data_IF_555803685359
#
_entry.id   IF_555803685359
#
_cell.length_a   1.000
_cell.length_b   1.000
_cell.length_c   1.000
_cell.angle_alpha   90.00
_cell.angle_beta   90.00
_cell.angle_gamma   90.00
#
_symmetry.space_group_name_H-M   'P 1'
#
loop_
_entity.id
_entity.type
_entity.pdbx_description
1 polymer ?
#
# COMPACT_ATOMS: atom_id res chain seq x y z
N UNK A 1 -43.60 -59.42 -60.54
CA UNK A 1 -43.42 -57.90 -61.56
C UNK A 1 -43.32 -57.29 -60.38
N UNK A 2 -42.47 -56.25 -60.56
CA UNK A 2 -41.72 -54.93 -59.38
C UNK A 2 -41.40 -55.22 -57.99
N UNK A 3 -39.95 -55.02 -57.76
CA UNK A 3 -39.35 -54.06 -57.47
C UNK A 3 -39.78 -52.65 -56.74
N UNK A 4 -39.18 -52.59 -55.44
CA UNK A 4 -38.76 -51.37 -54.77
C UNK A 4 -38.37 -51.67 -53.71
N UNK A 5 -36.71 -51.93 -53.01
CA UNK A 5 -35.95 -50.78 -53.17
C UNK A 5 -36.43 -49.72 -52.09
N UNK A 6 -36.51 -49.99 -50.64
CA UNK A 6 -36.19 -48.55 -50.22
C UNK A 6 -35.29 -49.07 -48.93
N UNK A 7 -34.26 -47.89 -49.37
CA UNK A 7 -33.02 -47.60 -48.39
C UNK A 7 -33.34 -46.51 -47.65
N UNK A 8 -32.64 -46.97 -46.27
CA UNK A 8 -33.36 -46.74 -45.16
C UNK A 8 -32.03 -46.67 -43.22
N UNK A 9 -30.99 -46.07 -44.09
CA UNK A 9 -29.79 -46.36 -42.64
C UNK A 9 -30.48 -46.83 -41.38
N UNK A 10 -29.15 -47.24 -40.68
CA UNK A 10 -29.31 -47.13 -39.38
C UNK A 10 -28.55 -45.80 -38.52
N UNK A 11 -29.52 -45.66 -37.23
CA UNK A 11 -29.63 -44.70 -37.01
C UNK A 11 -28.22 -45.55 -36.16
N UNK A 12 -27.05 -45.10 -36.13
CA UNK A 12 -25.94 -45.37 -34.57
C UNK A 12 -25.87 -43.87 -33.64
N UNK A 13 -26.31 -44.39 -32.58
CA UNK A 13 -26.10 -43.33 -31.47
C UNK A 13 -24.52 -43.71 -31.05
N UNK A 14 -23.60 -42.80 -31.48
CA UNK A 14 -22.64 -41.96 -30.55
C UNK A 14 -22.93 -41.40 -29.60
N UNK A 15 -22.71 -42.65 -28.43
CA UNK A 15 -22.76 -42.10 -26.58
C UNK A 15 -21.47 -41.09 -26.79
N UNK A 16 -21.33 -39.96 -27.07
CA UNK A 16 -20.59 -38.73 -26.32
C UNK A 16 -20.14 -38.94 -24.84
N UNK A 17 -19.50 -39.95 -24.44
CA UNK A 17 -18.85 -39.50 -23.54
C UNK A 17 -17.75 -38.78 -22.96
N UNK A 18 -18.70 -37.51 -22.89
CA UNK A 18 -17.74 -36.35 -22.61
C UNK A 18 -16.85 -36.34 -21.00
N UNK A 19 -15.76 -36.88 -21.53
CA UNK A 19 -14.53 -37.06 -20.51
C UNK A 19 -14.57 -34.98 -20.47
N UNK A 20 -14.80 -34.62 -19.25
CA UNK A 20 -14.55 -33.56 -19.12
C UNK A 20 -12.66 -33.70 -18.55
N UNK A 21 -11.84 -32.99 -19.11
CA UNK A 21 -10.68 -32.98 -18.57
C UNK A 21 -10.40 -33.19 -16.86
N UNK A 22 -10.03 -34.11 -16.33
CA UNK A 22 -9.60 -34.05 -15.00
C UNK A 22 -7.68 -33.53 -15.16
N UNK A 23 -7.58 -32.37 -15.93
CA UNK A 23 -6.04 -31.96 -15.86
C UNK A 23 -6.16 -31.03 -14.59
N UNK A 24 -6.41 -31.21 -13.53
CA UNK A 24 -6.02 -30.58 -12.55
C UNK A 24 -4.35 -31.29 -12.64
N UNK A 25 -3.49 -30.98 -13.09
CA UNK A 25 -2.12 -31.18 -12.65
C UNK A 25 -2.13 -30.52 -11.38
N UNK A 26 -1.74 -31.58 -10.74
CA UNK A 26 -1.42 -31.61 -9.01
C UNK A 26 -0.05 -30.68 -9.48
N UNK A 27 0.03 -29.87 -10.00
CA UNK A 27 1.73 -28.54 -9.54
C UNK A 27 1.05 -28.57 -8.12
N UNK A 28 2.27 -29.11 -7.17
CA UNK A 28 2.19 -29.16 -6.15
C UNK A 28 2.75 -27.56 -5.72
N UNK A 29 1.49 -26.45 -5.45
CA UNK A 29 2.12 -25.61 -5.29
C UNK A 29 2.79 -24.95 -4.55
N UNK A 30 4.17 -24.56 -4.40
CA UNK A 30 5.13 -24.48 -3.18
C UNK A 30 4.05 -23.40 -2.59
N UNK A 31 4.17 -23.48 -1.47
CA UNK A 31 3.31 -22.68 -0.50
C UNK A 31 4.02 -21.18 -0.16
N UNK A 32 3.23 -19.85 -0.59
CA UNK A 32 3.89 -19.21 -0.50
C UNK A 32 3.86 -17.98 0.76
N UNK A 33 4.93 -17.14 1.23
CA UNK A 33 4.20 -15.60 2.09
C UNK A 33 3.82 -15.16 1.19
N UNK A 34 2.61 -14.52 1.21
CA UNK A 34 1.91 -13.77 0.21
C UNK A 34 2.01 -12.55 1.15
N UNK A 35 2.22 -11.11 1.22
CA UNK A 35 2.08 -9.79 1.59
C UNK A 35 0.74 -9.06 0.74
N UNK A 36 -0.52 -8.51 1.93
CA UNK A 36 -1.30 -7.70 1.27
C UNK A 36 -0.72 -6.61 2.21
N UNK A 37 -1.74 -5.52 1.85
CA UNK A 37 -1.64 -4.53 2.67
C UNK A 37 -3.47 -3.70 2.60
N UNK A 38 -4.29 -3.58 3.83
CA UNK A 38 -5.43 -3.14 3.84
C UNK A 38 -5.25 -1.66 4.60
N UNK A 39 -6.79 -0.82 4.30
CA UNK A 39 -6.60 0.36 5.23
C UNK A 39 -7.99 0.32 5.89
N UNK A 40 -7.47 0.92 7.22
CA UNK A 40 -8.26 0.30 7.84
C UNK A 40 -8.47 2.33 8.62
N UNK A 41 -9.58 2.55 8.88
CA UNK A 41 -10.27 3.96 9.81
C UNK A 41 -10.75 3.76 10.97
N UNK A 42 -10.75 2.52 11.59
CA UNK A 42 -11.30 2.17 12.81
C UNK A 42 -10.21 1.80 13.69
N UNK A 43 -8.53 1.72 12.89
CA UNK A 43 -7.39 1.50 13.79
C UNK A 43 -7.56 2.52 14.53
N UNK A 44 -6.22 2.48 15.54
CA UNK A 44 -5.99 3.30 16.41
C UNK A 44 -5.36 4.71 15.54
N UNK A 45 -5.49 5.79 15.71
CA UNK A 45 -4.63 7.13 15.47
C UNK A 45 -3.01 7.23 15.92
N UNK A 46 -2.07 6.62 16.09
CA UNK A 46 -0.60 6.97 16.38
C UNK A 46 0.19 8.14 15.76
N UNK A 47 1.30 8.03 16.56
CA UNK A 47 2.20 8.92 16.39
C UNK A 47 3.47 8.58 16.18
N UNK A 48 4.51 9.57 15.95
CA UNK A 48 5.72 8.88 15.03
C UNK A 48 6.32 7.71 16.44
N UNK A 49 6.35 7.58 17.43
CA UNK A 49 6.33 6.60 18.43
C UNK A 49 5.87 5.20 18.79
N UNK A 50 4.61 4.97 17.92
CA UNK A 50 3.54 4.69 17.62
C UNK A 50 2.81 4.32 19.26
N UNK A 51 2.99 5.75 19.72
CA UNK A 51 1.24 6.01 20.92
C UNK A 51 0.20 6.47 20.68
N UNK A 52 -0.86 6.49 20.88
CA UNK A 52 -2.21 7.16 20.76
C UNK A 52 -2.22 8.52 20.49
N UNK A 53 -2.47 9.42 19.39
CA UNK A 53 -2.77 10.46 19.11
C UNK A 53 -3.87 10.70 18.77
N UNK A 54 -4.58 12.19 19.05
CA UNK A 54 -5.72 12.97 18.83
C UNK A 54 -5.27 13.89 17.65
N UNK A 55 -6.34 14.36 17.05
CA UNK A 55 -6.47 15.62 16.21
C UNK A 55 -5.97 17.02 17.27
N UNK A 56 -4.97 18.25 16.57
CA UNK A 56 -4.42 18.88 17.27
C UNK A 56 -5.29 19.86 17.57
N UNK A 57 -5.61 20.51 18.50
CA UNK A 57 -6.61 21.87 18.81
C UNK A 57 -6.66 22.52 17.67
N UNK A 58 -7.19 23.28 16.76
CA UNK A 58 -6.89 23.97 15.75
C UNK A 58 -6.65 23.76 14.71
N UNK A 59 -6.97 22.47 14.69
CA UNK A 59 -7.34 21.67 13.49
C UNK A 59 -8.29 20.34 12.86
N UNK A 60 -8.57 20.29 12.22
CA UNK A 60 -9.71 19.24 11.40
C UNK A 60 -9.02 18.50 10.62
N UNK A 61 -9.84 16.93 10.58
CA UNK A 61 -8.71 15.79 9.57
C UNK A 61 -10.22 15.06 8.97
N UNK A 62 -9.89 14.26 8.20
CA UNK A 62 -10.60 13.37 7.75
C UNK A 62 -9.37 11.89 7.18
N UNK A 63 -10.25 11.15 7.31
CA UNK A 63 -10.03 9.48 7.17
C UNK A 63 -10.45 9.50 5.28
N UNK A 64 -9.12 9.33 4.95
CA UNK A 64 -9.22 9.29 3.19
C UNK A 64 -9.66 8.11 2.40
N UNK A 65 -10.33 7.82 1.92
CA UNK A 65 -10.39 6.60 1.16
C UNK A 65 -9.05 6.24 0.14
N UNK A 66 -8.44 5.30 0.61
CA UNK A 66 -7.42 5.23 -0.41
C UNK A 66 -7.53 4.19 -1.51
N UNK A 67 -6.62 4.46 -2.69
CA UNK A 67 -6.96 3.84 -3.77
C UNK A 67 -5.96 2.49 -3.95
N UNK A 68 -4.82 2.83 -3.61
CA UNK A 68 -3.45 2.51 -4.25
C UNK A 68 -2.07 2.85 -3.07
N UNK A 69 -1.32 1.48 -2.93
CA UNK A 69 0.03 2.14 -2.32
C UNK A 69 1.28 1.31 -2.83
N UNK A 70 2.40 1.96 -2.25
CA UNK A 70 3.41 1.19 -2.71
C UNK A 70 4.23 1.31 -1.75
N UNK A 71 5.54 0.19 -1.80
CA UNK A 71 6.40 0.10 -0.60
C UNK A 71 7.68 0.10 -1.46
N UNK A 72 9.21 0.55 -0.98
CA UNK A 72 10.22 0.35 -1.28
C UNK A 72 11.03 -0.35 -0.38
N UNK A 73 10.12 -1.27 0.26
CA UNK A 73 11.38 -2.08 1.57
C UNK A 73 9.79 -2.59 2.42
N UNK A 74 10.21 -3.89 2.65
CA UNK A 74 9.70 -4.85 3.31
C UNK A 74 10.32 -6.07 4.20
N UNK A 75 10.86 -5.57 5.43
CA UNK A 75 11.35 -6.57 6.32
C UNK A 75 10.72 -7.01 7.54
N UNK A 76 11.28 -8.39 7.73
CA UNK A 76 10.88 -8.90 9.42
C UNK A 76 11.34 -8.94 10.30
N UNK A 77 11.29 -8.30 11.43
CA UNK A 77 12.38 -8.67 12.26
C UNK A 77 12.21 -9.12 13.84
N UNK A 78 13.12 -9.75 14.24
CA UNK A 78 12.97 -11.01 15.15
C UNK A 78 12.55 -10.36 16.50
N UNK A 79 12.87 -9.73 16.77
CA UNK A 79 12.48 -8.64 18.24
C UNK A 79 12.83 -6.81 18.13
N UNK A 80 12.37 -6.07 18.96
CA UNK A 80 12.46 -4.79 19.12
C UNK A 80 14.01 -4.19 19.10
N UNK A 81 15.09 -5.42 19.08
CA UNK A 81 16.83 -4.49 19.51
C UNK A 81 17.14 -5.13 17.62
N UNK A 82 16.20 -6.09 16.85
CA UNK A 82 16.74 -5.75 15.71
C UNK A 82 17.09 -4.74 14.86
N UNK A 83 18.21 -4.37 14.60
CA UNK A 83 18.01 -2.81 13.54
C UNK A 83 17.59 -3.04 12.30
N UNK A 84 17.29 -2.03 11.74
CA UNK A 84 16.77 -1.87 10.56
C UNK A 84 17.77 -2.09 9.37
N UNK A 85 17.50 -3.39 8.45
CA UNK A 85 18.45 -3.80 7.89
C UNK A 85 18.92 -5.42 8.43
N UNK A 86 19.15 -5.68 9.77
CA UNK A 86 19.46 -6.71 10.61
C UNK A 86 18.19 -7.72 10.16
N UNK A 87 17.09 -7.47 10.07
CA UNK A 87 16.32 -8.15 9.97
C UNK A 87 15.74 -8.99 8.91
N UNK A 88 15.08 -10.11 8.56
CA UNK A 88 14.74 -10.92 7.27
C UNK A 88 14.28 -9.72 6.47
N UNK A 89 15.50 -9.37 5.29
CA UNK A 89 14.75 -8.28 4.89
C UNK A 89 14.11 -9.05 2.69
N UNK A 90 12.85 -8.78 2.67
CA UNK A 90 11.84 -9.83 1.72
C UNK A 90 11.54 -9.00 0.33
N UNK A 91 11.74 -7.55 0.63
CA UNK A 91 11.91 -6.65 -0.32
C UNK A 91 12.89 -5.64 -0.30
N UNK A 92 13.21 -5.20 -1.62
CA UNK A 92 13.95 -3.97 -1.70
C UNK A 92 13.73 -3.63 -2.94
N UNK A 93 12.86 -2.20 -3.39
CA UNK A 93 12.55 -1.86 -4.61
C UNK A 93 13.81 -1.33 -5.73
N UNK A 94 13.29 -0.79 -6.40
CA UNK A 94 14.50 -0.37 -7.42
C UNK A 94 15.11 1.13 -6.91
N UNK A 95 16.02 1.28 -7.23
CA UNK A 95 16.86 2.89 -7.34
C UNK A 95 17.32 2.90 -8.53
N UNK A 96 17.24 4.34 -8.39
CA UNK A 96 18.12 5.03 -9.80
C UNK A 96 18.98 6.37 -9.20
N UNK A 97 20.09 6.62 -10.31
CA UNK A 97 20.91 7.65 -9.57
C UNK A 97 20.51 8.89 -11.12
N UNK A 98 19.51 8.29 -11.49
CA UNK A 98 19.13 9.34 -13.18
C UNK A 98 19.03 10.92 -12.33
N UNK A 99 18.11 11.21 -11.02
CA UNK A 99 17.92 12.55 -11.04
C UNK A 99 19.60 13.27 -9.73
N UNK A 100 20.82 12.44 -9.93
CA UNK A 100 21.76 13.00 -9.26
C UNK A 100 22.06 11.95 -8.14
N UNK A 101 21.36 12.09 -6.69
CA UNK A 101 21.80 11.23 -5.80
C UNK A 101 20.65 9.91 -5.89
N UNK A 102 20.82 9.17 -5.24
CA UNK A 102 20.12 7.57 -4.89
C UNK A 102 18.65 8.55 -4.38
N UNK A 103 18.11 7.57 -5.75
CA UNK A 103 16.32 7.41 -4.98
C UNK A 103 15.65 6.55 -5.55
N UNK A 104 14.69 6.22 -4.80
CA UNK A 104 13.70 5.32 -5.68
C UNK A 104 13.59 5.71 -6.72
N UNK A 105 13.30 4.91 -7.94
CA UNK A 105 12.89 4.95 -8.95
C UNK A 105 11.29 4.26 -9.13
N UNK A 106 10.80 5.22 -9.13
CA UNK A 106 9.11 5.51 -9.21
C UNK A 106 8.62 4.29 -10.50
N UNK A 107 9.07 4.29 -11.45
CA UNK A 107 8.73 3.97 -12.91
C UNK A 107 8.60 2.39 -12.41
N UNK A 108 9.50 2.02 -11.92
CA UNK A 108 9.73 0.59 -11.49
C UNK A 108 8.79 0.27 -10.27
N UNK A 109 8.04 1.05 -9.85
CA UNK A 109 7.13 0.68 -8.28
C UNK A 109 6.53 -0.27 -8.18
N UNK A 110 6.45 -1.00 -7.47
CA UNK A 110 4.71 -1.70 -7.27
C UNK A 110 3.59 -1.28 -6.91
N UNK A 111 3.04 -0.93 -7.44
CA UNK A 111 1.42 -0.26 -6.95
C UNK A 111 0.42 -1.07 -6.82
N UNK A 112 0.58 -1.28 -5.55
CA UNK A 112 -1.05 -2.00 -5.97
C UNK A 112 -2.53 -1.46 -5.22
N UNK A 113 -3.95 -2.14 -5.24
CA UNK A 113 -5.04 -1.85 -4.12
C UNK A 113 -4.84 -2.78 -3.09
N UNK A 114 -5.88 -2.35 -2.21
CA UNK A 114 -6.44 -3.23 -1.22
C UNK A 114 -6.49 -4.69 -0.93
N UNK A 115 -5.88 -5.45 -0.53
CA UNK A 115 -6.21 -6.91 -0.45
C UNK A 115 -5.47 -7.19 -2.04
N UNK A 116 -4.87 -6.86 -2.60
CA UNK A 116 -4.04 -7.63 -3.78
C UNK A 116 -2.56 -7.99 -3.60
N UNK A 117 -2.00 -9.02 -3.82
CA UNK A 117 -0.70 -9.53 -3.09
C UNK A 117 0.61 -8.23 -4.24
N UNK A 118 1.00 -8.04 -2.46
CA UNK A 118 2.03 -6.72 -2.57
C UNK A 118 3.53 -8.04 -2.71
N UNK A 119 3.67 -8.85 -2.04
CA UNK A 119 4.92 -9.72 -2.18
C UNK A 119 4.06 -11.28 -2.32
N UNK A 120 4.52 -11.95 -2.87
CA UNK A 120 4.83 -13.67 -3.11
C UNK A 120 5.97 -14.25 -3.54
N UNK A 121 6.33 -15.02 -2.33
CA UNK A 121 7.34 -15.37 -1.84
C UNK A 121 7.57 -17.16 -1.90
N UNK A 122 8.52 -17.80 -1.82
CA UNK A 122 8.13 -19.63 -1.64
C UNK A 122 8.35 -19.49 -0.19
N UNK A 123 8.40 -19.78 0.06
CA UNK A 123 8.49 -20.46 2.02
C UNK A 123 9.73 -20.91 2.29
N UNK A 124 10.30 -21.81 1.02
CA UNK A 124 11.44 -22.55 0.89
C UNK A 124 12.35 -21.22 1.21
N UNK A 125 12.57 -20.23 0.45
CA UNK A 125 13.31 -18.92 0.39
C UNK A 125 12.72 -17.86 1.46
N UNK A 126 12.12 -18.28 2.85
CA UNK A 126 11.92 -17.80 3.40
C UNK A 126 13.00 -18.23 5.04
N UNK A 127 13.82 -17.73 5.77
CA UNK A 127 14.30 -18.21 6.96
C UNK A 127 13.40 -18.18 7.73
N UNK A 128 13.37 -19.78 8.44
CA UNK A 128 13.08 -20.57 9.41
C UNK A 128 13.19 -19.03 11.10
N UNK A 129 12.19 -19.31 11.60
CA UNK A 129 12.34 -17.73 12.66
C UNK A 129 11.22 -17.37 12.98
N UNK A 130 11.07 -16.85 14.45
CA UNK A 130 10.04 -15.96 15.42
C UNK A 130 10.21 -14.46 15.02
N UNK A 131 9.57 -14.22 14.20
CA UNK A 131 9.42 -12.82 14.12
C UNK A 131 8.07 -11.51 14.73
N UNK A 132 9.01 -11.09 15.86
CA UNK A 132 7.63 -9.89 16.30
C UNK A 132 7.14 -8.88 15.85
N UNK A 133 8.50 -8.46 14.94
CA UNK A 133 7.69 -6.45 14.29
C UNK A 133 7.83 -7.24 12.46
N UNK A 134 7.43 -6.29 11.66
CA UNK A 134 7.50 -5.86 10.37
C UNK A 134 7.52 -4.52 10.37
N UNK A 135 8.83 -3.81 9.29
CA UNK A 135 8.76 -2.77 8.74
C UNK A 135 8.55 -2.63 7.42
N UNK A 136 7.88 -1.85 6.79
CA UNK A 136 7.52 -1.25 5.97
C UNK A 136 7.85 0.04 5.01
N UNK A 137 9.09 0.28 4.49
CA UNK A 137 8.90 1.43 4.10
C UNK A 137 8.42 1.99 2.67
N UNK A 138 7.22 2.77 3.10
CA UNK A 138 6.39 2.93 2.13
C UNK A 138 6.32 4.05 0.89
N UNK A 139 6.69 4.27 -0.53
CA UNK A 139 7.08 4.63 -1.11
C UNK A 139 6.13 5.64 -1.86
N UNK A 140 4.85 5.15 -2.00
CA UNK A 140 3.61 6.33 -2.28
C UNK A 140 2.19 5.74 -2.31
N UNK A 141 1.26 6.85 -1.94
CA UNK A 141 -0.30 6.37 -1.71
C UNK A 141 -1.14 7.45 -2.21
N UNK A 142 -2.40 6.83 -2.76
CA UNK A 142 -2.78 7.26 -3.86
C UNK A 142 -4.52 6.75 -3.32
N UNK A 143 -5.04 8.27 -2.61
CA UNK A 143 -6.30 8.34 -2.05
C UNK A 143 -7.28 9.79 -2.28
N UNK A 144 -8.69 9.30 -2.06
CA UNK A 144 -9.56 10.64 -1.99
C UNK A 144 -9.59 11.26 -0.80
N UNK A 145 -9.71 12.41 -1.27
CA UNK A 145 -9.78 13.55 -0.03
C UNK A 145 -11.29 14.20 -0.70
N UNK A 146 -12.42 14.82 0.41
CA UNK A 146 -13.47 15.90 0.02
C UNK A 146 -12.63 17.67 0.45
N UNK A 147 -12.88 18.14 -0.16
CA UNK A 147 -12.26 19.96 -0.44
C UNK A 147 -13.53 20.24 -0.83
N UNK A 148 -14.03 21.51 -0.03
CA UNK A 148 -14.66 22.31 0.19
C UNK A 148 -14.53 23.82 -0.04
N UNK A 149 -15.52 23.78 -1.39
CA UNK A 149 -14.92 25.81 -1.54
C UNK A 149 -16.11 26.00 -2.04
N UNK A 150 -16.95 27.47 -1.52
CA UNK A 150 -18.05 28.64 -2.18
C UNK A 150 -19.16 27.32 -1.97
N UNK A 151 -19.44 26.77 -0.87
CA UNK A 151 -20.30 26.33 -0.59
C UNK A 151 -20.52 24.77 -1.06
N UNK A 152 -19.91 24.05 -2.09
CA UNK A 152 -19.30 22.81 -2.45
C UNK A 152 -18.34 22.19 -2.35
N UNK A 153 -18.94 20.92 -1.88
CA UNK A 153 -18.16 19.92 -1.91
C UNK A 153 -17.98 19.03 -2.81
N UNK A 154 -16.00 19.16 -3.33
CA UNK A 154 -15.77 18.34 -4.49
C UNK A 154 -14.99 17.02 -4.04
N UNK A 155 -14.81 16.11 -4.42
CA UNK A 155 -13.93 15.15 -4.12
C UNK A 155 -12.92 14.94 -5.07
N UNK A 156 -11.62 14.89 -4.78
CA UNK A 156 -10.02 15.06 -5.58
C UNK A 156 -9.17 13.27 -5.20
N UNK A 157 -8.47 13.59 -6.12
CA UNK A 157 -7.75 12.46 -5.57
C UNK A 157 -5.91 13.20 -5.31
N UNK A 158 -5.76 12.54 -4.50
CA UNK A 158 -4.27 12.95 -3.83
C UNK A 158 -3.16 11.90 -4.27
N UNK A 159 -2.15 11.77 -4.59
CA UNK A 159 -1.01 11.12 -4.53
C UNK A 159 -0.16 11.73 -3.92
N UNK A 160 0.56 11.00 -3.41
CA UNK A 160 1.25 11.40 -1.85
C UNK A 160 2.55 10.31 -1.88
N UNK A 161 4.06 11.31 -2.19
CA UNK A 161 5.49 10.52 -2.73
C UNK A 161 5.90 10.63 -1.68
N UNK A 162 6.03 9.06 -0.30
CA UNK A 162 6.25 9.57 0.58
C UNK A 162 7.65 8.92 1.44
N UNK A 163 8.52 8.34 0.20
CA UNK A 163 9.49 7.51 0.20
C UNK A 163 10.51 8.58 0.91
N UNK A 164 11.93 8.49 1.23
CA UNK A 164 12.80 8.83 1.12
C UNK A 164 13.83 10.44 0.05
N UNK A 165 13.86 9.76 -0.59
CA UNK A 165 14.11 10.25 -2.04
C UNK A 165 13.55 9.86 -3.18
N UNK A 166 12.52 10.45 -4.41
CA UNK A 166 11.84 9.58 -5.26
C UNK A 166 12.25 10.31 -6.50
N UNK A 167 12.64 9.33 -7.36
CA UNK A 167 12.76 10.09 -8.57
C UNK A 167 11.91 9.78 -10.10
N UNK A 168 11.19 10.73 -10.16
CA UNK A 168 9.82 11.26 -10.42
C UNK A 168 9.84 11.66 -12.08
N UNK A 169 10.11 10.78 -13.13
CA UNK A 169 9.44 11.12 -14.56
C UNK A 169 8.54 12.16 -14.75
N UNK A 170 7.25 11.26 -14.31
CA UNK A 170 6.13 11.78 -14.81
C UNK A 170 5.17 10.93 -13.85
N UNK A 171 3.81 11.54 -13.57
CA UNK A 171 2.68 10.65 -12.98
C UNK A 171 1.20 11.25 -13.42
N UNK A 172 0.28 10.69 -13.18
CA UNK A 172 -1.05 11.14 -13.96
C UNK A 172 -2.15 11.01 -12.81
N UNK A 173 -3.06 12.03 -12.75
CA UNK A 173 -4.52 11.24 -12.30
C UNK A 173 -5.21 12.06 -12.82
N UNK A 174 -6.13 11.24 -13.20
CA UNK A 174 -7.10 11.08 -14.59
C UNK A 174 -6.40 11.47 -15.77
N UNK A 175 -6.24 12.38 -16.34
CA UNK A 175 -5.93 13.24 -17.48
C UNK A 175 -4.96 14.20 -17.11
N UNK A 176 -4.55 14.48 -16.06
CA UNK A 176 -3.71 15.62 -15.43
C UNK A 176 -2.33 14.65 -15.49
N UNK A 177 -1.62 15.11 -16.08
CA UNK A 177 -0.22 15.10 -16.56
C UNK A 177 0.58 15.35 -15.59
N UNK A 178 1.61 15.36 -14.45
CA UNK A 178 2.42 15.74 -13.79
C UNK A 178 4.06 15.59 -14.47
N UNK A 179 4.71 16.17 -15.29
CA UNK A 179 6.40 16.44 -15.67
C UNK A 179 6.79 16.73 -14.55
N UNK A 180 7.61 15.92 -13.54
CA UNK A 180 8.74 15.99 -12.71
C UNK A 180 10.18 16.41 -12.96
N UNK A 181 10.68 15.37 -13.63
CA UNK A 181 12.30 14.88 -14.36
C UNK A 181 13.36 14.98 -13.40
N UNK A 182 12.97 14.66 -12.12
CA UNK A 182 14.00 15.45 -10.65
C UNK A 182 13.69 14.27 -10.11
N UNK A 183 14.73 14.26 -8.92
CA UNK A 183 14.44 13.54 -7.15
C UNK A 183 13.36 14.31 -6.75
N UNK A 184 12.60 14.33 -5.80
CA UNK A 184 11.52 14.82 -4.47
C UNK A 184 12.06 13.95 -3.70
N UNK A 185 12.22 14.70 -2.33
CA UNK A 185 12.07 14.21 -1.20
C UNK A 185 10.87 13.92 -0.62
N UNK A 186 11.11 12.87 0.70
CA UNK A 186 9.80 12.66 0.93
C UNK A 186 8.60 13.78 1.48
N UNK A 187 7.08 13.71 0.90
CA UNK A 187 6.36 14.32 1.23
C UNK A 187 6.25 15.27 -0.19
N UNK A 188 6.79 15.05 -1.31
CA UNK A 188 6.06 15.38 -3.02
C UNK A 188 4.37 15.33 -2.64
N UNK A 189 3.54 15.85 -3.60
CA UNK A 189 2.16 15.37 -3.40
C UNK A 189 1.87 15.96 -4.70
N UNK A 190 0.70 15.70 -5.58
CA UNK A 190 -0.38 15.85 -6.22
C UNK A 190 -1.72 15.98 -6.10
N UNK A 191 -2.40 16.80 -6.78
CA UNK A 191 -3.79 16.83 -6.14
C UNK A 191 -4.39 17.06 -7.79
N UNK A 192 -5.58 16.43 -8.07
CA UNK A 192 -6.88 17.04 -8.69
C UNK A 192 -8.36 16.67 -8.41
N UNK A 193 -9.13 17.57 -9.10
CA UNK A 193 -10.53 17.11 -8.91
C UNK A 193 -10.83 16.25 -9.69
N UNK A 194 -11.47 15.52 -9.31
CA UNK A 194 -12.01 14.34 -9.93
C UNK A 194 -13.06 14.60 -11.51
N UNK A 195 -14.09 15.43 -10.93
CA UNK A 195 -14.73 15.88 -11.85
C UNK A 195 -14.67 17.54 -12.09
N UNK A 196 -13.40 18.14 -12.27
CA UNK A 196 -13.44 19.70 -12.66
C UNK A 196 -12.14 19.76 -13.18
N UNK A 197 -11.55 20.75 -13.73
CA UNK A 197 -10.70 21.28 -14.79
C UNK A 197 -9.35 21.80 -13.51
N UNK A 198 -9.24 20.91 -12.05
CA UNK A 198 -8.45 21.83 -11.25
C UNK A 198 -7.26 20.40 -10.79
N UNK A 199 -5.63 21.05 -10.92
CA UNK A 199 -4.79 19.73 -10.78
C UNK A 199 -4.17 21.09 -10.33
N UNK A 200 -3.11 20.58 -9.09
CA UNK A 200 -1.85 21.11 -8.39
C UNK A 200 -0.90 20.30 -8.06
N UNK A 201 0.23 20.49 -7.76
CA UNK A 201 1.40 19.72 -6.86
C UNK A 201 1.38 20.38 -5.89
N UNK A 202 2.78 19.95 -4.81
CA UNK A 202 3.39 20.72 -3.90
C UNK A 202 4.48 19.79 -2.69
N UNK A 203 5.08 20.78 -2.26
CA UNK A 203 6.07 19.78 -1.53
C UNK A 203 5.97 19.58 -0.06
N UNK A 204 5.33 18.78 0.57
CA UNK A 204 5.21 18.56 2.11
C UNK A 204 6.80 19.08 3.07
N UNK A 205 6.53 20.30 4.19
CA UNK A 205 7.75 20.27 5.22
C UNK A 205 8.03 19.05 5.58
N UNK A 206 9.52 19.80 5.21
CA UNK A 206 10.47 18.17 6.12
C UNK A 206 9.81 17.74 7.13
N UNK A 207 9.70 16.69 8.05
CA UNK A 207 9.22 15.85 9.22
C UNK A 207 7.65 16.34 9.45
N UNK A 208 6.88 16.73 8.31
CA UNK A 208 5.16 16.81 8.53
C UNK A 208 4.54 15.49 8.44
N UNK A 209 5.11 14.40 7.69
CA UNK A 209 4.69 13.24 7.70
C UNK A 209 4.88 12.10 8.63
N UNK A 210 3.89 11.82 9.35
CA UNK A 210 4.02 10.83 10.50
C UNK A 210 4.25 9.29 10.19
N UNK A 211 5.32 9.16 10.63
CA UNK A 211 5.78 7.77 10.66
C UNK A 211 6.12 6.85 11.60
N UNK A 212 4.83 5.83 11.71
CA UNK A 212 4.92 5.61 13.30
C UNK A 212 6.32 4.23 13.27
N UNK A 213 7.17 4.22 14.41
CA UNK A 213 8.03 2.97 15.10
C UNK A 213 7.31 2.92 16.54
N UNK A 214 6.82 2.08 17.10
CA UNK A 214 6.90 1.66 18.14
C UNK A 214 7.97 1.20 19.02
N UNK A 215 8.93 1.31 18.62
CA UNK A 215 10.19 0.47 18.84
C UNK A 215 11.54 1.23 19.29
N UNK A 216 11.35 2.84 18.62
CA UNK A 216 12.39 4.12 18.65
C UNK A 216 13.14 3.70 19.25
N UNK A 217 13.07 3.61 20.34
CA UNK A 217 14.01 3.53 21.71
C UNK A 217 15.11 2.20 21.95
N UNK A 218 15.05 1.06 21.16
CA UNK A 218 15.95 0.43 20.94
C UNK A 218 16.02 -0.26 19.25
N UNK A 219 15.59 0.41 18.52
CA UNK A 219 15.82 0.36 16.67
C UNK A 219 15.05 1.64 16.47
N UNK A 220 16.06 2.99 16.27
CA UNK A 220 15.31 3.83 15.61
C UNK A 220 15.56 3.67 14.01
N UNK A 221 14.97 4.36 13.71
CA UNK A 221 14.41 5.00 12.00
C UNK A 221 15.13 5.79 11.49
N UNK A 222 16.18 5.92 10.63
CA UNK A 222 16.15 7.85 10.37
C UNK A 222 15.13 8.27 9.91
N UNK A 223 14.75 9.57 9.98
CA UNK A 223 13.93 10.60 9.58
C UNK A 223 14.00 10.77 8.07
N UNK A 224 12.48 10.70 7.66
CA UNK A 224 12.43 10.71 5.97
C UNK A 224 12.17 9.49 5.34
N UNK A 225 13.14 8.03 5.90
CA UNK A 225 13.01 6.90 5.45
C UNK A 225 11.44 6.46 5.13
N UNK A 226 10.42 6.37 5.67
CA UNK A 226 9.49 6.50 5.39
C UNK A 226 8.74 5.08 5.93
N UNK A 227 9.53 4.25 7.00
CA UNK A 227 9.74 2.72 7.32
C UNK A 227 8.92 3.40 8.59
N UNK A 228 7.67 2.69 8.02
CA UNK A 228 6.54 2.46 9.38
C UNK A 228 6.96 1.05 10.04
N UNK A 229 6.86 0.80 11.26
CA UNK A 229 7.11 -0.22 12.33
C UNK A 229 5.65 -1.04 12.84
N UNK A 230 5.49 -2.09 12.53
CA UNK A 230 4.22 -2.63 13.79
C UNK A 230 4.71 -3.95 14.04
N UNK A 231 4.09 -4.09 15.57
CA UNK A 231 4.30 -5.64 15.79
C UNK A 231 2.72 -6.48 15.89
N UNK A 232 2.94 -7.90 15.19
CA UNK A 232 2.61 -8.71 15.67
C UNK A 232 1.70 -8.47 16.98
N UNK A 233 0.36 -9.20 16.81
CA UNK A 233 -0.10 -10.04 17.91
C UNK A 233 0.30 -11.19 18.42
N UNK A 234 0.31 -11.99 17.60
CA UNK A 234 1.09 -13.42 17.82
C UNK A 234 2.42 -13.09 16.79
N UNK A 235 3.65 -13.40 17.16
CA UNK A 235 4.39 -13.37 16.74
C UNK A 235 4.32 -14.56 15.28
N UNK A 236 5.30 -13.96 13.91
CA UNK A 236 4.64 -14.77 12.98
C UNK A 236 5.76 -15.89 12.88
N UNK A 237 5.69 -16.91 13.20
CA UNK A 237 6.98 -17.83 13.69
C UNK A 237 7.03 -18.91 12.06
N UNK A 238 8.21 -18.73 11.24
CA UNK A 238 8.22 -19.86 10.42
C UNK A 238 9.52 -21.08 10.41
N UNK A 239 8.52 -21.80 10.24
CA UNK A 239 9.30 -23.39 10.90
C UNK A 239 9.73 -24.21 9.69
N UNK A 240 9.48 -23.83 9.05
CA UNK A 240 9.90 -24.49 7.30
C UNK A 240 9.41 -26.07 6.64
N UNK A 241 8.08 -26.01 7.57
CA UNK A 241 7.37 -27.41 7.23
C UNK A 241 5.80 -26.92 7.00
N UNK A 242 5.75 -25.77 6.69
CA UNK A 242 3.98 -25.48 5.87
C UNK A 242 4.49 -25.67 4.91
N UNK A 243 2.44 -26.46 5.04
CA UNK A 243 1.74 -27.05 3.47
C UNK A 243 1.35 -26.17 2.51
N UNK A 244 0.66 -24.36 3.71
CA UNK A 244 -0.21 -23.71 3.41
C UNK A 244 0.32 -22.39 3.08
N UNK A 245 -0.15 -22.05 2.31
CA UNK A 245 0.25 -20.36 2.06
C UNK A 245 0.07 -19.38 3.52
N UNK A 246 1.20 -19.07 3.72
CA UNK A 246 1.27 -17.55 4.81
C UNK A 246 0.50 -16.66 4.49
N UNK A 247 -0.39 -16.05 5.00
CA UNK A 247 -0.53 -14.60 3.93
C UNK A 247 -0.74 -13.31 5.27
N UNK A 248 0.71 -12.72 5.31
CA UNK A 248 0.44 -11.52 6.38
C UNK A 248 -0.55 -10.57 5.56
N UNK A 249 -1.25 -9.65 6.44
CA UNK A 249 -2.24 -8.56 6.11
C UNK A 249 -1.28 -7.73 6.97
N UNK A 250 -1.06 -6.36 5.92
CA UNK A 250 -0.68 -4.93 6.79
C UNK A 250 -1.72 -3.69 7.01
N UNK A 251 -2.17 -4.32 8.23
CA UNK A 251 -3.13 -3.17 8.50
C UNK A 251 -2.88 -1.56 8.74
N UNK A 252 -2.89 -1.16 7.78
CA UNK A 252 -2.21 0.65 7.81
C UNK A 252 -3.28 1.63 8.07
N UNK A 253 -3.09 2.01 8.94
CA UNK A 253 -4.03 3.03 10.22
C UNK A 253 -4.46 4.53 8.94
N UNK A 254 -5.34 4.47 8.25
CA UNK A 254 -6.27 5.44 7.81
C UNK A 254 -7.00 6.68 8.70
N UNK A 255 -7.38 6.17 9.55
CA UNK A 255 -7.72 6.87 10.57
C UNK A 255 -7.59 8.78 11.04
N UNK A 256 -8.84 9.59 10.32
CA UNK A 256 -7.60 11.04 10.43
C UNK A 256 -6.25 11.30 10.13
N UNK A 257 -6.30 10.34 9.41
CA UNK A 257 -4.30 10.96 8.60
C UNK A 257 -4.16 11.95 7.85
N UNK A 258 -5.43 12.82 6.99
CA UNK A 258 -5.35 14.06 6.53
C UNK A 258 -5.82 15.06 7.23
N UNK A 259 -4.89 15.63 8.11
CA UNK A 259 -5.03 16.69 9.06
C UNK A 259 -4.75 18.14 8.27
N UNK A 260 -5.04 19.15 8.74
CA UNK A 260 -5.03 20.51 8.20
C UNK A 260 -5.29 21.27 9.50
N UNK A 261 -4.20 22.52 9.40
CA UNK A 261 -4.66 23.75 10.13
C UNK A 261 -6.48 24.45 9.74
N UNK A 262 -7.40 25.02 10.78
CA UNK A 262 -8.72 25.39 10.17
C UNK A 262 -8.34 26.87 10.48
N UNK A 263 -8.68 27.41 9.23
CA UNK A 263 -9.56 29.05 9.20
C UNK A 263 -11.04 29.58 9.83
N UNK A 264 -11.42 28.22 8.59
CA UNK A 264 -13.01 27.82 9.63
C UNK A 264 -13.21 27.32 10.06
N UNK A 265 -13.67 27.03 11.43
CA UNK A 265 -13.76 26.19 12.13
C UNK A 265 -15.12 25.30 11.73
N UNK A 266 -15.58 24.54 10.91
CA UNK A 266 -16.12 24.31 10.43
C UNK A 266 -16.41 22.35 9.79
N UNK A 267 -14.71 21.99 10.06
CA UNK A 267 -14.34 20.47 9.92
C UNK A 267 -14.27 20.25 8.24
N UNK A 268 -14.52 21.41 7.47
CA UNK A 268 -14.10 20.97 5.67
C UNK A 268 -12.41 21.55 5.75
N UNK A 269 -12.38 21.08 4.62
CA UNK A 269 -10.91 21.38 4.12
C UNK A 269 -11.00 22.28 3.08
N UNK A 270 -10.59 23.73 3.07
CA UNK A 270 -10.96 25.22 2.19
C UNK A 270 -9.57 25.32 1.92
N UNK A 271 -8.82 24.86 1.18
CA UNK A 271 -7.71 25.62 0.34
C UNK A 271 -7.78 26.81 0.10
N UNK A 272 -8.84 26.70 -0.45
CA UNK A 272 -8.94 28.15 -1.04
C UNK A 272 -9.00 29.52 -0.19
N UNK A 273 -9.10 29.54 1.13
CA UNK A 273 -9.25 30.13 2.12
C UNK A 273 -8.03 30.32 2.56
N UNK A 274 -6.80 29.81 2.53
CA UNK A 274 -5.54 29.69 3.03
C UNK A 274 -5.61 28.21 3.93
N UNK A 275 -6.27 27.17 3.91
CA UNK A 275 -5.82 25.95 4.76
C UNK A 275 -4.82 25.42 4.82
N UNK A 276 -3.97 24.96 5.40
CA UNK A 276 -2.68 24.18 4.94
C UNK A 276 -2.47 22.95 5.65
N UNK A 277 -2.40 21.59 4.98
CA UNK A 277 -2.25 20.23 5.33
C UNK A 277 -1.25 20.18 6.22
N UNK A 278 -0.82 19.63 7.30
CA UNK A 278 -0.60 19.50 8.52
C UNK A 278 0.60 18.31 8.43
N UNK A 279 -0.22 17.07 8.17
CA UNK A 279 0.03 16.13 8.35
C UNK A 279 -0.68 14.83 6.86
N UNK A 280 -0.28 13.74 6.49
CA UNK A 280 -0.59 13.38 5.11
C UNK A 280 0.08 11.94 5.26
N UNK A 281 0.76 10.99 7.07
CA UNK A 281 1.25 10.13 7.08
C UNK A 281 -0.05 9.16 7.55
N UNK A 282 0.54 8.14 7.14
CA UNK A 282 -0.61 6.88 7.92
C UNK A 282 -0.57 6.81 9.56
N UNK A 283 -1.13 6.05 9.76
CA UNK A 283 -1.34 6.75 11.63
C UNK A 283 -1.21 5.62 12.32
N UNK A 284 -0.55 4.28 11.58
CA UNK A 284 0.17 2.93 12.53
C UNK A 284 0.09 2.12 11.33
N UNK A 285 0.56 0.64 12.20
CA UNK A 285 0.72 -0.13 11.26
C UNK A 285 0.29 -1.63 12.08
N UNK A 286 -0.87 -2.58 12.27
CA UNK A 286 -0.81 -3.55 12.59
C UNK A 286 -0.56 -4.76 12.00
N UNK A 287 0.29 -5.38 11.88
CA UNK A 287 0.08 -6.42 11.34
C UNK A 287 -0.47 -7.96 11.58
N UNK A 288 -1.18 -8.63 10.83
CA UNK A 288 -1.83 -9.63 10.90
C UNK A 288 -1.70 -11.14 10.26
N UNK A 289 -1.31 -12.53 10.53
CA UNK A 289 -1.43 -13.39 9.45
C UNK A 289 -2.10 -14.53 9.42
N UNK A 290 -2.68 -15.25 8.40
CA UNK A 290 -3.23 -16.63 8.63
C UNK A 290 -2.57 -17.88 8.01
N UNK A 291 -1.99 -18.75 8.16
CA UNK A 291 -1.52 -20.17 7.96
C UNK A 291 -2.68 -21.38 8.11
#
# INVERSE_FOLDING_TARGET
MNWKVFLGVFLMIFVLISCSDRDDSLVNKEPQLIVKFKFDKSQARLNNLGQPSVVSTGNASQSPKFNFISAHYFELAQNAYTQLGDGLVLYHGSETIDGGDLAIDFSRAKIVSEGEPFLSIPLSQINQGNYEYVRVSLSYQNYEVSVFNNGIDYLGTLESFVGFNTYITSHSIGNNVFNVNVNRLQGYWAFALNDAPYATSGQAPQGSTTVPNPIASTSAIQPGSCVVTGKFVENLVVNGNETDDIVVTLSLSVNNSFEWEEVNFDGKYEPSIGENVVDMGLRGLIPSYVK
#
